data_IF_909744161805
#
_entry.id   IF_909744161805
#
_cell.length_a   1.000
_cell.length_b   1.000
_cell.length_c   1.000
_cell.angle_alpha   90.00
_cell.angle_beta   90.00
_cell.angle_gamma   90.00
#
_symmetry.space_group_name_H-M   'P 1'
#
loop_
_entity.id
_entity.type
_entity.pdbx_description
1 polymer ?
#
# COMPACT_ATOMS: atom_id res chain seq x y z
N UNK A 1 1.78 -19.45 34.41
CA UNK A 1 2.17 -19.47 33.10
C UNK A 1 2.06 -18.23 32.37
N UNK A 2 2.72 -18.02 31.28
CA UNK A 2 2.83 -16.96 30.20
C UNK A 2 1.73 -17.13 29.72
N UNK A 3 0.86 -16.03 28.73
CA UNK A 3 -0.32 -16.39 27.74
C UNK A 3 1.03 -15.99 26.56
N UNK A 4 0.12 -16.56 25.21
CA UNK A 4 0.77 -16.69 24.41
C UNK A 4 1.89 -15.84 23.88
N UNK A 5 1.33 -14.28 23.81
CA UNK A 5 1.87 -13.07 23.46
C UNK A 5 2.88 -12.90 24.30
N UNK A 6 2.85 -13.07 25.39
CA UNK A 6 4.33 -13.31 26.36
C UNK A 6 5.24 -13.80 25.71
N UNK A 7 5.13 -15.36 25.55
CA UNK A 7 5.74 -16.13 25.51
C UNK A 7 6.55 -15.99 24.33
N UNK A 8 5.87 -15.45 23.55
CA UNK A 8 6.30 -15.43 21.84
C UNK A 8 7.17 -13.69 22.17
N UNK A 9 6.89 -13.02 22.94
CA UNK A 9 7.58 -11.98 23.41
C UNK A 9 9.03 -12.04 23.97
N UNK A 10 9.07 -13.08 24.76
CA UNK A 10 10.17 -13.40 25.71
C UNK A 10 11.51 -14.22 24.80
N UNK A 11 10.90 -15.07 23.73
CA UNK A 11 11.78 -15.82 22.65
C UNK A 11 12.12 -14.85 21.55
N UNK A 12 11.32 -13.94 21.11
CA UNK A 12 11.90 -12.79 20.44
C UNK A 12 13.10 -11.96 21.09
N UNK A 13 12.97 -11.69 22.52
CA UNK A 13 13.86 -11.24 23.45
C UNK A 13 15.13 -11.93 23.60
N UNK A 14 14.41 -13.19 23.56
CA UNK A 14 15.67 -14.21 23.78
C UNK A 14 16.71 -14.25 22.50
N UNK A 15 16.36 -13.95 21.72
CA UNK A 15 16.84 -13.79 20.26
C UNK A 15 17.57 -13.05 19.93
N UNK A 16 17.74 -11.17 20.38
CA UNK A 16 18.45 -10.50 20.83
C UNK A 16 19.53 -9.88 21.95
N UNK A 17 19.44 -10.62 22.59
CA UNK A 17 19.90 -10.82 23.56
C UNK A 17 21.62 -10.62 23.56
N UNK A 18 22.23 -11.20 21.79
CA UNK A 18 23.72 -11.19 21.86
C UNK A 18 24.11 -10.11 20.84
N UNK A 19 23.04 -9.59 20.40
CA UNK A 19 23.11 -8.51 19.55
C UNK A 19 23.61 -9.01 17.97
N UNK A 20 22.38 -9.51 17.26
CA UNK A 20 23.01 -9.92 16.12
C UNK A 20 23.33 -8.62 15.16
N UNK A 21 24.07 -8.73 13.83
CA UNK A 21 23.65 -7.83 12.94
C UNK A 21 22.60 -8.06 12.08
N UNK A 22 22.07 -9.50 11.84
CA UNK A 22 21.48 -9.77 11.04
C UNK A 22 20.27 -10.71 12.07
N UNK A 23 18.85 -10.28 12.00
CA UNK A 23 17.86 -11.43 12.13
C UNK A 23 16.78 -11.38 11.71
N UNK A 24 16.16 -12.53 11.72
CA UNK A 24 15.19 -12.90 10.89
C UNK A 24 14.18 -13.68 11.39
N UNK A 25 12.60 -12.57 11.32
CA UNK A 25 11.40 -12.86 11.68
C UNK A 25 10.63 -13.47 11.06
N UNK A 26 9.90 -14.57 11.52
CA UNK A 26 8.76 -15.46 10.24
C UNK A 26 7.47 -14.75 11.28
N UNK A 27 6.68 -14.14 10.69
CA UNK A 27 5.52 -13.79 11.30
C UNK A 27 5.62 -13.11 12.94
N UNK A 28 6.37 -12.18 12.89
CA UNK A 28 6.54 -11.86 14.11
C UNK A 28 5.06 -11.17 15.05
N UNK A 29 4.48 -10.85 14.06
CA UNK A 29 2.90 -9.98 14.46
C UNK A 29 1.81 -10.79 14.63
N UNK A 30 2.07 -11.65 14.57
CA UNK A 30 0.97 -12.89 14.40
C UNK A 30 0.63 -13.42 15.92
N UNK A 31 -0.87 -13.34 16.02
CA UNK A 31 -1.09 -13.42 17.56
C UNK A 31 -1.13 -12.55 18.81
N UNK A 32 -0.50 -11.39 18.41
CA UNK A 32 -0.53 -10.42 19.00
C UNK A 32 -1.49 -9.60 18.94
N UNK A 33 -2.00 -9.03 20.40
CA UNK A 33 -2.97 -7.59 20.05
C UNK A 33 -2.36 -6.25 19.42
N UNK A 34 -3.20 -5.14 19.37
CA UNK A 34 -2.80 -4.07 18.73
C UNK A 34 -1.55 -3.20 19.66
N UNK A 35 -1.90 -3.19 21.46
CA UNK A 35 -0.90 -3.13 22.13
C UNK A 35 0.62 -3.56 21.87
N UNK A 36 0.66 -4.77 22.16
CA UNK A 36 1.96 -5.54 21.84
C UNK A 36 2.37 -5.54 20.30
N UNK A 37 1.74 -5.49 19.19
CA UNK A 37 2.11 -5.05 17.84
C UNK A 37 2.80 -3.66 17.77
N UNK A 38 2.26 -3.00 18.09
CA UNK A 38 2.93 -1.54 18.75
C UNK A 38 3.89 -1.48 19.69
N UNK A 39 4.52 -2.25 20.02
CA UNK A 39 5.65 -2.73 20.84
C UNK A 39 6.82 -3.19 20.47
N UNK A 40 6.29 -3.95 19.37
CA UNK A 40 7.10 -4.67 18.49
C UNK A 40 7.50 -3.72 17.58
N UNK A 41 6.54 -3.12 16.47
CA UNK A 41 6.92 -2.31 16.10
C UNK A 41 8.26 -1.28 16.26
N UNK A 42 8.61 -0.63 17.19
CA UNK A 42 8.89 0.26 18.24
C UNK A 42 10.33 -0.63 18.51
N UNK A 43 10.46 -1.67 18.45
CA UNK A 43 11.80 -2.40 18.81
C UNK A 43 12.21 -2.89 17.35
N UNK A 44 11.46 -3.11 16.47
CA UNK A 44 12.01 -3.36 15.28
C UNK A 44 12.71 -2.09 14.26
N UNK A 45 12.48 -1.03 14.51
CA UNK A 45 12.84 0.38 14.10
C UNK A 45 13.95 0.39 15.16
N UNK A 46 13.94 0.74 16.72
CA UNK A 46 15.34 0.62 17.27
C UNK A 46 16.56 -0.38 16.94
N UNK A 47 16.15 -1.73 16.67
CA UNK A 47 16.82 -2.71 15.96
C UNK A 47 17.70 -1.78 14.88
N UNK A 48 17.05 -1.36 13.52
CA UNK A 48 17.24 -0.83 12.48
C UNK A 48 17.92 0.53 12.52
N UNK A 49 18.23 0.80 13.60
CA UNK A 49 18.68 2.38 14.35
C UNK A 49 19.92 2.34 14.63
N UNK A 50 19.91 0.79 15.52
CA UNK A 50 21.21 0.45 15.76
C UNK A 50 22.30 -0.21 14.84
N UNK A 51 21.58 -0.34 13.73
CA UNK A 51 22.63 -1.23 12.49
C UNK A 51 22.66 -2.71 12.36
N UNK A 52 21.24 -2.93 12.93
CA UNK A 52 20.68 -4.57 13.25
C UNK A 52 20.14 -4.32 11.15
N UNK A 53 20.10 -5.31 10.83
CA UNK A 53 19.91 -6.07 9.55
C UNK A 53 18.15 -6.51 9.92
N UNK A 54 17.39 -6.17 9.54
CA UNK A 54 15.78 -6.89 10.14
C UNK A 54 15.47 -7.42 8.80
N UNK A 55 15.21 -8.46 8.73
CA UNK A 55 14.51 -9.07 7.52
C UNK A 55 12.81 -10.28 8.73
N UNK A 56 11.81 -10.14 7.98
CA UNK A 56 10.64 -10.11 8.32
C UNK A 56 9.90 -11.03 7.31
N UNK A 57 8.94 -11.80 7.33
CA UNK A 57 7.59 -12.16 6.79
C UNK A 57 6.32 -11.52 7.40
N UNK A 58 5.79 -10.93 6.54
CA UNK A 58 4.56 -11.21 6.85
C UNK A 58 3.44 -11.11 5.77
N UNK A 59 2.25 -11.67 6.15
CA UNK A 59 0.92 -11.39 5.11
C UNK A 59 0.02 -9.95 5.27
N UNK A 60 0.36 -9.29 6.81
CA UNK A 60 -0.25 -7.96 6.93
C UNK A 60 0.67 -7.06 6.29
N UNK A 61 0.12 -6.64 4.99
CA UNK A 61 0.82 -5.28 4.05
C UNK A 61 0.88 -4.35 4.87
N UNK A 62 0.37 -3.67 5.46
CA UNK A 62 0.62 -2.75 6.34
C UNK A 62 1.82 -2.81 7.30
N UNK A 63 1.64 -3.19 8.11
CA UNK A 63 3.42 -3.87 9.08
C UNK A 63 4.70 -3.52 7.64
N UNK A 64 4.98 -3.76 6.89
CA UNK A 64 5.87 -4.35 5.57
C UNK A 64 5.69 -2.59 4.99
N UNK A 65 4.94 -1.95 4.65
CA UNK A 65 4.26 -0.51 4.52
C UNK A 65 5.37 0.51 5.50
N UNK A 66 4.78 0.09 6.86
CA UNK A 66 5.42 0.92 8.04
C UNK A 66 6.85 0.65 8.30
N UNK A 67 7.45 -0.54 8.35
CA UNK A 67 8.61 -0.64 8.96
C UNK A 67 9.78 -0.99 8.12
N UNK A 68 9.59 -1.30 6.27
CA UNK A 68 10.34 -1.44 5.57
C UNK A 68 10.63 -0.73 4.85
N UNK A 69 12.22 -0.92 4.43
CA UNK A 69 12.47 0.10 3.38
C UNK A 69 12.28 -0.54 2.26
N UNK A 70 12.94 -1.80 1.69
CA UNK A 70 12.99 -3.05 0.74
C UNK A 70 11.90 -3.95 1.02
N UNK A 71 10.85 -4.46 -0.07
CA UNK A 71 10.30 -5.72 0.33
C UNK A 71 10.43 -6.91 -1.02
N UNK A 72 10.79 -7.76 -0.87
CA UNK A 72 10.42 -9.07 -1.30
C UNK A 72 8.83 -9.26 -1.19
N UNK A 73 8.10 -9.48 -2.93
CA UNK A 73 6.82 -9.80 -2.96
C UNK A 73 6.56 -11.44 -3.26
N UNK A 74 6.24 -12.68 -2.82
CA UNK A 74 6.43 -13.60 -3.47
C UNK A 74 4.65 -14.19 -3.94
N UNK A 75 4.64 -14.60 -4.42
CA UNK A 75 3.58 -15.02 -5.22
C UNK A 75 3.48 -15.63 -6.45
N UNK A 76 2.63 -17.16 -6.05
CA UNK A 76 2.56 -18.40 -7.08
C UNK A 76 4.33 -19.10 -7.19
N UNK A 77 4.52 -18.86 -5.86
CA UNK A 77 5.88 -19.54 -5.70
C UNK A 77 7.09 -19.12 -6.45
N UNK A 78 7.24 -17.98 -6.54
CA UNK A 78 7.99 -17.20 -7.73
C UNK A 78 8.02 -15.27 -6.41
N UNK A 79 9.22 -14.56 -7.01
CA UNK A 79 9.72 -13.48 -6.54
C UNK A 79 9.21 -12.15 -7.70
N UNK A 80 7.91 -12.10 -8.07
CA UNK A 80 7.78 -11.35 -9.11
C UNK A 80 8.03 -9.77 -8.96
N UNK A 81 8.46 -9.25 -7.45
CA UNK A 81 8.95 -7.97 -7.23
C UNK A 81 10.20 -8.08 -6.19
N UNK A 82 11.29 -7.41 -5.80
CA UNK A 82 12.54 -7.10 -4.69
C UNK A 82 12.70 -6.05 -5.37
N UNK A 83 12.54 -5.16 -4.36
CA UNK A 83 13.12 -3.65 -3.99
C UNK A 83 12.07 -2.83 -2.92
N UNK A 84 12.73 -1.18 -3.30
CA UNK A 84 12.21 -0.29 -2.24
C UNK A 84 10.81 -0.28 -2.24
N UNK A 85 9.95 -0.28 -1.06
CA UNK A 85 8.88 0.17 -0.93
C UNK A 85 8.20 1.13 -2.05
N UNK A 86 8.80 1.99 -1.70
CA UNK A 86 8.56 3.14 -2.39
C UNK A 86 8.63 3.20 -3.94
N UNK A 87 9.71 2.76 -4.84
CA UNK A 87 9.80 2.30 -5.73
C UNK A 87 8.32 0.57 -6.32
N UNK A 88 7.78 0.33 -5.73
CA UNK A 88 6.57 -0.68 -5.41
C UNK A 88 5.66 0.22 -5.62
N UNK A 89 5.09 1.40 -4.55
CA UNK A 89 3.74 2.37 -4.84
C UNK A 89 3.91 2.76 -5.83
N UNK A 90 5.05 3.79 -6.97
CA UNK A 90 5.30 4.01 -7.85
C UNK A 90 4.69 3.73 -8.95
N UNK A 91 4.56 2.23 -9.45
CA UNK A 91 4.05 0.98 -9.95
C UNK A 91 2.74 2.01 -10.06
N UNK A 92 2.10 2.13 -9.76
CA UNK A 92 0.88 2.84 -9.49
C UNK A 92 0.39 4.18 -9.10
N UNK A 93 -0.04 4.45 -10.75
CA UNK A 93 -0.31 6.38 -11.20
C UNK A 93 -1.16 6.40 -9.53
N UNK A 94 -0.20 7.99 -9.44
CA UNK A 94 -1.04 8.80 -8.47
C UNK A 94 -2.57 9.26 -8.46
N UNK A 95 -3.57 8.93 -7.94
CA UNK A 95 -4.82 9.14 -8.39
C UNK A 95 -5.49 10.66 -7.49
N UNK A 96 -6.36 11.57 -8.27
CA UNK A 96 -7.22 12.54 -7.66
C UNK A 96 -8.20 11.87 -7.19
N UNK A 97 -8.35 12.56 -5.77
CA UNK A 97 -9.78 12.28 -5.51
C UNK A 97 -10.41 13.64 -5.13
N UNK A 98 -11.47 13.81 -5.89
CA UNK A 98 -12.09 15.36 -5.63
C UNK A 98 -13.93 15.59 -5.28
N UNK A 99 -13.89 15.80 -4.06
CA UNK A 99 -15.50 15.82 -3.55
C UNK A 99 -15.75 17.02 -3.80
N UNK A 100 -16.99 17.07 -4.58
CA UNK A 100 -18.07 18.17 -4.77
C UNK A 100 -19.33 18.20 -4.15
N UNK A 101 -19.79 19.13 -4.12
CA UNK A 101 -21.45 19.37 -3.53
C UNK A 101 -22.36 19.14 -5.00
N UNK A 102 -21.86 19.24 -6.11
CA UNK A 102 -22.84 19.13 -7.31
C UNK A 102 -22.09 17.77 -8.46
N UNK A 103 -23.38 17.02 -8.37
CA UNK A 103 -22.90 16.16 -9.05
C UNK A 103 -22.72 16.08 -10.88
N UNK A 104 -23.60 17.60 -11.33
CA UNK A 104 -23.72 18.13 -12.75
C UNK A 104 -23.25 19.41 -12.75
N UNK A 105 -22.68 19.81 -14.27
CA UNK A 105 -22.44 20.84 -14.63
C UNK A 105 -21.27 21.02 -15.42
N UNK A 106 -21.49 22.04 -15.96
CA UNK A 106 -20.59 22.48 -16.97
C UNK A 106 -18.98 21.98 -16.67
N UNK A 107 -18.60 22.25 -16.05
CA UNK A 107 -17.30 21.92 -14.83
C UNK A 107 -16.81 20.25 -15.02
N UNK A 108 -18.04 19.32 -15.52
CA UNK A 108 -17.77 17.78 -15.73
C UNK A 108 -16.87 17.72 -16.76
N UNK A 109 -17.25 18.43 -17.96
CA UNK A 109 -16.15 18.63 -18.75
C UNK A 109 -14.65 18.86 -18.43
N UNK A 110 -14.31 19.36 -17.67
CA UNK A 110 -12.86 19.57 -16.66
C UNK A 110 -12.12 18.30 -16.91
N UNK A 111 -13.16 17.12 -16.24
CA UNK A 111 -12.55 15.76 -15.59
C UNK A 111 -12.06 14.96 -17.23
N UNK A 112 -11.30 13.99 -16.40
CA UNK A 112 -10.79 13.06 -17.74
C UNK A 112 -12.16 11.98 -17.59
N UNK A 113 -12.06 11.46 -18.97
CA UNK A 113 -13.51 10.82 -19.23
C UNK A 113 -13.40 9.56 -18.92
N UNK A 114 -12.51 8.99 -18.52
CA UNK A 114 -12.14 7.64 -17.14
C UNK A 114 -12.37 7.73 -15.38
N UNK A 115 -12.79 9.16 -15.63
CA UNK A 115 -13.46 9.45 -14.19
C UNK A 115 -14.48 8.64 -13.47
N UNK A 116 -13.81 8.21 -12.51
CA UNK A 116 -15.35 7.23 -11.70
C UNK A 116 -15.73 8.09 -10.73
N UNK A 117 -16.78 7.97 -10.55
CA UNK A 117 -18.08 8.98 -9.64
C UNK A 117 -18.53 7.39 -8.47
N UNK A 118 -18.53 7.96 -7.29
CA UNK A 118 -18.81 7.70 -6.59
C UNK A 118 -20.06 8.65 -5.70
N UNK A 119 -21.45 8.27 -5.24
CA UNK A 119 -22.29 8.95 -4.38
C UNK A 119 -22.31 8.26 -3.26
N UNK A 120 -21.86 9.15 -1.89
CA UNK A 120 -22.56 8.52 -0.44
C UNK A 120 -23.49 9.24 -0.33
N UNK A 121 -24.28 8.39 0.65
CA UNK A 121 -25.56 8.93 1.50
C UNK A 121 -24.68 9.96 1.97
N UNK A 122 -25.61 11.31 2.30
CA UNK A 122 -25.51 12.46 2.90
C UNK A 122 -25.21 13.62 2.08
N UNK A 123 -24.94 13.57 0.36
CA UNK A 123 -24.78 14.68 -0.42
C UNK A 123 -23.63 15.08 -0.78
N UNK A 124 -22.77 13.80 -0.54
CA UNK A 124 -21.27 14.20 -1.46
C UNK A 124 -20.73 13.78 -2.41
N UNK A 125 -20.17 13.93 -3.16
CA UNK A 125 -19.82 13.10 -4.68
C UNK A 125 -18.65 13.29 -4.81
N UNK A 126 -17.99 11.69 -4.86
CA UNK A 126 -16.36 11.87 -4.72
C UNK A 126 -16.35 10.89 -6.13
N UNK A 127 -14.92 11.84 -6.93
CA UNK A 127 -14.78 11.63 -8.07
C UNK A 127 -13.18 11.06 -8.24
N UNK A 128 -12.79 10.14 -9.17
CA UNK A 128 -11.33 9.72 -8.91
C UNK A 128 -10.90 9.72 -10.18
N UNK A 129 -10.04 10.20 -10.39
CA UNK A 129 -9.40 10.21 -11.60
C UNK A 129 -7.29 10.12 -11.82
N UNK A 130 -6.89 9.94 -12.82
CA UNK A 130 -5.96 9.71 -12.37
C UNK A 130 -5.26 11.54 -13.24
N UNK A 131 -3.86 11.73 -12.37
CA UNK A 131 -3.72 13.32 -12.64
C UNK A 131 -3.37 13.80 -13.75
N UNK A 132 -4.62 15.09 -14.43
CA UNK A 132 -4.43 15.14 -15.75
C UNK A 132 -3.33 15.62 -16.09
N UNK A 133 -2.67 15.86 -17.59
CA UNK A 133 -1.78 16.01 -18.39
C UNK A 133 -1.29 17.51 -18.11
N UNK A 134 -2.62 18.28 -18.25
CA UNK A 134 -2.62 19.89 -17.92
C UNK A 134 -2.26 19.86 -16.12
N UNK A 135 -1.90 19.26 -15.64
CA UNK A 135 -1.82 19.22 -14.30
C UNK A 135 -2.85 19.68 -12.96
N UNK A 136 -2.92 19.81 -11.97
CA UNK A 136 -3.75 20.06 -11.15
C UNK A 136 -4.27 21.31 -11.05
N UNK A 137 -3.50 22.35 -11.17
CA UNK A 137 -3.72 24.26 -11.28
C UNK A 137 -4.76 24.26 -12.43
N UNK A 138 -4.01 23.73 -13.62
CA UNK A 138 -5.33 23.82 -14.93
C UNK A 138 -6.52 22.72 -14.66
N UNK A 139 -6.63 21.91 -13.45
CA UNK A 139 -7.86 21.06 -13.56
C UNK A 139 -8.65 22.00 -12.24
N UNK A 140 -7.95 22.93 -11.38
CA UNK A 140 -8.60 23.61 -10.02
C UNK A 140 -9.37 24.90 -10.77
N UNK A 141 -8.92 25.27 -12.11
CA UNK A 141 -9.49 27.01 -12.45
C UNK A 141 -10.35 26.18 -12.94
N UNK A 142 -10.67 25.31 -13.95
CA UNK A 142 -11.95 24.61 -14.83
C UNK A 142 -12.72 24.34 -14.19
N UNK A 143 -12.53 24.00 -12.56
CA UNK A 143 -13.55 23.49 -12.02
C UNK A 143 -14.14 24.74 -10.78
N UNK A 144 -13.77 25.57 -10.15
CA UNK A 144 -13.44 26.73 -10.25
C UNK A 144 -14.54 27.60 -11.07
N UNK A 145 -13.99 27.87 -12.35
CA UNK A 145 -14.81 28.65 -13.17
C UNK A 145 -16.17 28.02 -13.35
N UNK A 146 -16.22 26.91 -13.64
CA UNK A 146 -17.69 26.02 -13.83
C UNK A 146 -18.56 25.81 -12.72
N UNK A 147 -18.49 26.41 -10.85
CA UNK A 147 -19.13 26.56 -10.46
C UNK A 147 -19.25 24.88 -9.84
N UNK A 148 -18.12 23.94 -9.82
CA UNK A 148 -18.24 23.15 -9.29
C UNK A 148 -18.49 22.33 -7.74
N UNK A 149 -18.11 23.48 -7.06
CA UNK A 149 -18.33 23.03 -5.01
C UNK A 149 -17.71 22.28 -4.58
N UNK A 150 -16.20 22.79 -4.81
CA UNK A 150 -15.47 21.79 -4.43
C UNK A 150 -15.32 21.80 -3.32
N UNK A 151 -15.19 20.93 -2.59
CA UNK A 151 -15.72 20.33 -0.81
C UNK A 151 -14.13 19.69 -0.61
N UNK A 152 -13.59 18.88 -1.22
CA UNK A 152 -12.18 18.71 -1.02
C UNK A 152 -11.33 18.60 -2.28
N UNK A 153 -9.45 18.10 -2.48
CA UNK A 153 -9.14 17.61 -3.50
C UNK A 153 -8.05 17.51 -2.94
N UNK A 154 -7.95 15.91 -2.69
CA UNK A 154 -6.59 15.31 -2.21
C UNK A 154 -5.91 14.39 -3.74
N UNK A 155 -4.22 14.68 -3.36
CA UNK A 155 -3.83 14.00 -4.37
C UNK A 155 -3.18 12.27 -3.57
N UNK A 156 -3.85 11.01 -3.84
CA UNK A 156 -3.83 9.80 -3.20
C UNK A 156 -2.77 9.21 -3.87
N UNK A 157 -1.78 8.96 -3.63
CA UNK A 157 -0.59 7.94 -4.03
C UNK A 157 -1.13 6.58 -3.35
N UNK A 158 -0.77 5.80 -4.37
CA UNK A 158 -1.51 4.28 -4.26
C UNK A 158 -0.40 3.77 -2.65
N UNK A 159 -0.84 3.21 -1.87
CA UNK A 159 -0.13 2.22 -0.82
C UNK A 159 0.32 0.81 -1.51
N UNK A 160 0.87 0.67 -0.94
CA UNK A 160 2.00 -0.73 -0.72
C UNK A 160 0.86 -2.13 -0.83
N UNK A 161 -0.31 -1.80 -0.11
CA UNK A 161 -1.54 -2.93 -0.31
C UNK A 161 -1.97 -2.72 -2.08
N UNK A 162 -1.86 -1.81 -2.75
CA UNK A 162 -2.49 -2.05 -3.87
C UNK A 162 -1.39 -2.00 -4.85
N UNK A 163 -0.25 -1.94 -4.67
CA UNK A 163 1.14 -2.13 -5.76
C UNK A 163 0.88 -3.85 -5.29
N UNK A 164 0.87 -4.87 -4.49
CA UNK A 164 0.78 -6.08 -4.39
C UNK A 164 -0.13 -6.56 -4.90
N UNK A 165 -1.56 -5.99 -4.99
CA UNK A 165 -2.60 -6.66 -5.84
C UNK A 165 -2.74 -6.80 -7.50
N UNK A 166 -1.61 -5.36 -8.11
CA UNK A 166 -1.40 -5.72 -9.05
C UNK A 166 -0.15 -6.16 -9.81
N UNK A 167 0.97 -6.39 -8.58
CA UNK A 167 1.99 -7.42 -9.38
C UNK A 167 2.20 -8.50 -9.00
N UNK A 168 1.17 -9.26 -7.85
CA UNK A 168 0.46 -10.33 -7.68
C UNK A 168 -0.25 -10.71 -8.87
N UNK A 169 -1.34 -9.97 -9.37
CA UNK A 169 -2.19 -9.88 -10.28
C UNK A 169 -1.17 -10.61 -11.59
N UNK A 170 -0.34 -9.64 -12.26
CA UNK A 170 0.07 -9.74 -13.22
C UNK A 170 1.52 -11.03 -13.04
N UNK A 171 1.53 -11.24 -12.08
CA UNK A 171 2.70 -12.95 -11.47
C UNK A 171 1.40 -13.79 -11.84
N UNK A 172 0.37 -13.55 -11.74
CA UNK A 172 -0.76 -14.87 -11.63
C UNK A 172 -1.14 -14.97 -13.14
N UNK A 173 -1.01 -13.84 -13.76
CA UNK A 173 -1.75 -14.21 -15.22
C UNK A 173 -0.64 -14.21 -16.36
N UNK A 174 0.92 -14.12 -15.81
CA UNK A 174 2.13 -14.66 -16.68
C UNK A 174 2.09 -15.98 -15.93
N UNK A 175 1.79 -16.75 -15.19
CA UNK A 175 1.75 -18.07 -14.77
C UNK A 175 1.05 -18.89 -15.49
N UNK A 176 -0.72 -18.14 -15.66
CA UNK A 176 -1.40 -18.80 -16.32
C UNK A 176 -1.12 -18.78 -17.93
N UNK A 177 -0.34 -18.19 -18.27
CA UNK A 177 -0.09 -18.07 -20.08
C UNK A 177 0.97 -18.66 -19.92
N UNK A 178 2.08 -18.91 -18.82
CA UNK A 178 3.13 -19.89 -19.30
C UNK A 178 2.80 -21.69 -19.52
N UNK A 179 1.58 -22.19 -18.77
CA UNK A 179 0.54 -23.34 -18.22
C UNK A 179 -0.04 -23.50 -19.34
N UNK A 180 -0.85 -22.68 -20.30
CA UNK A 180 -1.25 -22.91 -21.33
C UNK A 180 -0.66 -22.86 -22.66
N UNK A 181 0.44 -22.33 -22.58
CA UNK A 181 1.95 -22.43 -23.35
C UNK A 181 2.42 -24.00 -23.55
N UNK A 182 2.61 -24.35 -22.47
CA UNK A 182 3.25 -25.85 -22.01
C UNK A 182 2.34 -26.51 -21.79
N UNK A 183 1.04 -26.63 -22.49
CA UNK A 183 0.37 -28.02 -22.83
C UNK A 183 -0.08 -28.09 -24.49
N UNK A 184 0.44 -26.90 -25.11
CA UNK A 184 0.13 -26.62 -26.22
C UNK A 184 1.01 -27.48 -27.44
N UNK A 185 2.80 -27.83 -26.47
CA UNK A 185 3.71 -28.02 -27.09
C UNK A 185 4.11 -30.01 -26.78
#
# INVERSE_FOLDING_TARGET
QLSKGMAQTVQLLGTLVHRPRLVVFDEPFSGLDAINQGKLEVMIRELADRGTTVIFSTHVIHHAERLCNDVAIIAGGRVPYAGSVDAARDRIPAQVRLETRRADGDWRAALPADARHDAKQGGGHFWYFPIPDGGIEALLRRLIDGEAGILSLSIERAGLHDAFVEIAGEAAARAMEDHAAGDAA
#
